data_IF_545584603541
#
_entry.id   IF_545584603541
#
_cell.length_a   1.000
_cell.length_b   1.000
_cell.length_c   1.000
_cell.angle_alpha   90.00
_cell.angle_beta   90.00
_cell.angle_gamma   90.00
#
_symmetry.space_group_name_H-M   'P 1'
#
loop_
_entity.id
_entity.type
_entity.pdbx_description
1 polymer ?
#
# COMPACT_ATOMS: atom_id res chain seq x y z
N UNK A 1 5.45 -28.26 1.12
CA UNK A 1 4.94 -26.44 1.90
C UNK A 1 5.79 -25.46 2.08
N UNK A 2 4.98 -24.65 1.93
CA UNK A 2 5.44 -22.83 2.13
C UNK A 2 5.47 -22.72 3.83
N UNK A 3 6.70 -22.12 4.29
CA UNK A 3 6.30 -21.12 5.57
C UNK A 3 5.82 -19.92 4.91
N UNK A 4 5.43 -19.09 5.27
CA UNK A 4 4.52 -17.85 4.99
C UNK A 4 4.40 -16.99 6.29
N UNK A 5 4.89 -15.96 6.44
CA UNK A 5 4.97 -14.75 7.21
C UNK A 5 4.53 -13.47 6.45
N UNK A 6 3.32 -13.20 7.16
CA UNK A 6 3.10 -11.62 6.51
C UNK A 6 2.17 -10.78 7.98
N UNK A 7 2.50 -9.57 8.14
CA UNK A 7 2.43 -8.69 9.31
C UNK A 7 1.35 -7.70 8.53
N UNK A 8 0.40 -7.25 9.60
CA UNK A 8 -0.30 -5.97 9.13
C UNK A 8 0.57 -4.68 9.25
N UNK A 9 0.54 -3.95 8.17
CA UNK A 9 1.41 -2.55 8.28
C UNK A 9 1.10 -1.85 9.37
N UNK A 10 1.99 -0.69 9.55
CA UNK A 10 1.08 0.61 10.45
C UNK A 10 0.33 1.25 9.88
N UNK A 11 -1.07 1.48 10.56
CA UNK A 11 -2.15 2.00 9.76
C UNK A 11 -2.85 0.97 9.19
N UNK A 12 -2.92 -0.28 9.28
CA UNK A 12 -3.46 -0.94 8.97
C UNK A 12 -3.78 -2.01 9.97
N UNK A 13 -4.89 -3.23 9.24
CA UNK A 13 -5.14 -4.28 10.24
C UNK A 13 -5.21 -4.09 11.83
N UNK A 14 -5.16 -5.22 12.43
CA UNK A 14 -4.65 -5.46 13.70
C UNK A 14 -3.71 -4.59 14.68
N UNK A 15 -2.65 -3.88 13.72
CA UNK A 15 -1.71 -2.75 14.10
C UNK A 15 -2.34 -1.47 14.55
N UNK A 16 -3.13 -1.49 13.87
CA UNK A 16 -4.00 -0.27 13.64
C UNK A 16 -5.04 -0.11 14.76
N UNK A 17 -5.73 -1.44 14.99
CA UNK A 17 -6.71 -1.75 15.60
C UNK A 17 -6.21 -1.18 17.34
N UNK A 18 -4.87 -2.17 17.36
CA UNK A 18 -4.81 -2.05 18.61
C UNK A 18 -3.88 -0.58 19.55
N UNK A 19 -3.86 0.12 18.21
CA UNK A 19 -3.43 1.84 18.65
C UNK A 19 -4.54 2.63 18.15
N UNK A 20 -5.55 2.45 17.75
CA UNK A 20 -6.76 3.26 16.94
C UNK A 20 -6.22 3.94 15.99
N UNK A 21 -5.19 3.66 15.08
CA UNK A 21 -4.45 4.35 14.07
C UNK A 21 -4.97 3.91 12.69
N UNK A 22 -6.04 3.81 12.27
CA UNK A 22 -6.14 3.21 10.94
C UNK A 22 -5.86 4.19 9.84
N UNK A 23 -5.68 4.08 8.98
CA UNK A 23 -5.26 4.61 8.00
C UNK A 23 -4.36 5.79 8.66
N UNK A 24 -3.80 6.14 9.47
CA UNK A 24 -2.30 6.62 10.20
C UNK A 24 -1.02 6.04 10.21
N UNK A 25 -0.62 6.36 9.26
CA UNK A 25 1.06 5.84 9.68
C UNK A 25 1.92 6.81 10.47
N UNK A 26 1.37 7.56 11.28
CA UNK A 26 1.81 8.34 12.34
C UNK A 26 2.80 9.55 11.42
N UNK A 27 3.93 10.05 12.02
CA UNK A 27 5.14 10.61 11.55
C UNK A 27 6.67 9.91 11.63
N UNK A 28 5.91 8.71 10.45
CA UNK A 28 7.37 7.87 10.51
C UNK A 28 8.41 8.34 10.20
N UNK A 29 8.60 9.30 8.97
CA UNK A 29 9.45 9.77 7.53
C UNK A 29 9.24 9.03 6.47
N UNK A 30 8.47 8.53 6.34
CA UNK A 30 7.73 8.23 4.83
C UNK A 30 7.93 6.29 4.48
N UNK A 31 7.60 6.72 3.23
CA UNK A 31 7.50 4.81 2.47
C UNK A 31 8.56 4.50 3.05
N UNK A 32 9.85 4.66 3.36
CA UNK A 32 11.15 4.07 3.66
C UNK A 32 10.77 3.43 5.28
N UNK A 33 9.67 3.86 6.07
CA UNK A 33 9.80 2.68 6.98
C UNK A 33 8.64 1.65 6.80
N UNK A 34 8.06 1.58 6.23
CA UNK A 34 7.40 0.35 5.35
C UNK A 34 8.67 -0.92 5.05
N UNK A 35 9.34 -0.36 4.13
CA UNK A 35 10.65 -0.79 3.73
C UNK A 35 11.64 -1.78 4.52
N UNK A 36 11.64 -0.93 5.76
CA UNK A 36 12.42 -1.15 7.10
C UNK A 36 11.67 -2.73 7.60
N UNK A 37 10.39 -2.23 7.86
CA UNK A 37 9.40 -3.17 8.30
C UNK A 37 9.32 -4.47 7.50
N UNK A 38 9.71 -4.69 7.00
CA UNK A 38 9.46 -5.85 5.82
C UNK A 38 10.91 -6.00 5.57
N UNK A 39 12.13 -5.16 6.24
CA UNK A 39 13.26 -5.69 6.01
C UNK A 39 13.44 -6.78 7.68
N UNK A 40 12.71 -5.97 8.45
CA UNK A 40 12.69 -6.84 10.26
C UNK A 40 12.03 -7.73 9.99
N UNK A 41 10.90 -8.34 9.24
CA UNK A 41 9.99 -9.01 8.89
C UNK A 41 11.07 -10.53 8.14
N UNK A 42 12.21 -10.19 7.15
CA UNK A 42 13.04 -10.95 6.26
C UNK A 42 13.77 -11.52 7.53
N UNK A 43 14.36 -10.52 8.33
CA UNK A 43 15.41 -11.21 9.36
C UNK A 43 15.04 -11.98 10.27
N UNK A 44 13.63 -11.75 10.70
CA UNK A 44 13.07 -12.79 11.60
C UNK A 44 12.74 -14.15 10.78
N UNK A 45 12.44 -14.17 9.82
CA UNK A 45 11.86 -15.53 8.77
C UNK A 45 13.19 -16.31 8.46
N UNK A 46 14.31 -15.62 8.08
CA UNK A 46 15.39 -15.65 7.69
C UNK A 46 16.60 -16.65 8.82
N UNK A 47 16.50 -16.05 10.25
CA UNK A 47 16.96 -16.11 11.16
C UNK A 47 16.22 -17.49 12.03
N UNK A 48 14.83 -17.81 11.96
CA UNK A 48 14.07 -19.03 11.91
C UNK A 48 14.45 -20.27 10.94
N UNK A 49 14.73 -19.55 10.15
CA UNK A 49 15.14 -20.37 8.89
C UNK A 49 15.93 -20.41 7.62
N UNK A 50 17.28 -20.34 7.92
CA UNK A 50 18.27 -19.79 7.62
C UNK A 50 18.90 -20.94 6.41
N UNK A 51 18.46 -21.63 6.13
CA UNK A 51 18.79 -22.86 5.06
C UNK A 51 17.37 -22.81 4.16
N UNK A 52 16.49 -22.01 3.81
CA UNK A 52 15.31 -22.29 2.92
C UNK A 52 15.39 -20.93 2.24
N UNK A 53 15.10 -20.71 1.19
CA UNK A 53 15.42 -19.52 0.40
C UNK A 53 13.65 -18.79 0.24
N UNK A 54 14.17 -17.65 0.77
CA UNK A 54 12.83 -16.53 0.72
C UNK A 54 12.74 -15.76 -0.46
N UNK A 55 11.25 -16.13 -0.73
CA UNK A 55 10.80 -15.06 -2.05
C UNK A 55 9.92 -13.86 -0.98
N UNK A 56 9.66 -13.24 -1.72
CA UNK A 56 8.86 -11.87 -1.69
C UNK A 56 7.17 -11.85 -2.36
N UNK A 57 6.34 -11.92 -2.22
CA UNK A 57 4.83 -12.02 -3.00
C UNK A 57 4.59 -10.42 -2.70
N UNK A 58 3.99 -9.39 -3.24
CA UNK A 58 3.46 -8.43 -3.21
C UNK A 58 1.96 -8.18 -4.17
N UNK A 59 0.88 -7.43 -3.21
CA UNK A 59 -0.02 -7.19 -4.13
C UNK A 59 -0.53 -6.17 -4.00
N UNK A 60 -0.61 -5.50 -5.14
CA UNK A 60 -1.57 -4.10 -5.30
C UNK A 60 -0.20 -3.06 -4.51
N UNK A 61 -0.80 -2.32 -3.56
CA UNK A 61 0.22 -1.88 -3.17
C UNK A 61 1.26 -2.56 -2.47
N UNK A 62 1.33 -3.47 -1.75
CA UNK A 62 2.14 -4.48 -1.53
C UNK A 62 3.09 -4.69 -2.93
N UNK A 63 2.90 -4.56 -3.94
CA UNK A 63 3.65 -4.62 -5.45
C UNK A 63 4.47 -3.81 -5.39
N UNK A 64 4.11 -2.78 -4.86
CA UNK A 64 5.12 -1.89 -4.87
C UNK A 64 6.17 -1.51 -4.28
N UNK A 65 6.01 -1.82 -2.75
CA UNK A 65 6.51 -2.05 -1.41
C UNK A 65 7.52 -3.01 -1.56
N UNK A 66 7.09 -4.14 -2.56
CA UNK A 66 8.27 -5.43 -2.61
C UNK A 66 9.14 -5.15 -3.94
N UNK A 67 8.62 -4.40 -4.75
CA UNK A 67 9.88 -3.70 -5.69
C UNK A 67 10.27 -2.47 -4.76
N UNK A 68 10.04 -1.88 -4.52
CA UNK A 68 10.84 -0.88 -3.24
C UNK A 68 11.90 -1.60 -2.60
N UNK A 69 11.20 -2.89 -1.70
CA UNK A 69 12.30 -3.96 -1.13
C UNK A 69 13.39 -4.73 -1.91
N UNK A 70 13.53 -4.81 -3.50
CA UNK A 70 14.02 -6.06 -4.11
C UNK A 70 15.17 -4.49 -4.24
N UNK A 71 14.98 -3.26 -4.82
CA UNK A 71 15.70 -2.06 -5.45
C UNK A 71 16.50 -1.88 -4.28
N UNK A 72 16.59 -1.94 -2.76
CA UNK A 72 17.12 -1.61 -1.48
C UNK A 72 17.71 -3.18 -1.00
N UNK A 73 17.06 -4.01 -1.02
CA UNK A 73 17.73 -5.84 -0.64
C UNK A 73 17.89 -6.85 -1.29
N UNK A 74 17.67 -6.43 -2.53
CA UNK A 74 17.01 -7.80 -3.97
C UNK A 74 18.41 -8.59 -3.55
N UNK A 75 19.65 -8.71 -2.65
CA UNK A 75 20.64 -9.31 -2.50
C UNK A 75 20.36 -10.41 -1.64
N UNK A 76 19.57 -9.90 -0.91
CA UNK A 76 19.07 -10.83 0.38
C UNK A 76 17.44 -11.86 -0.13
N UNK A 77 16.94 -11.71 -1.28
CA UNK A 77 15.95 -12.25 -1.71
C UNK A 77 16.56 -13.65 -2.75
N UNK A 78 15.66 -14.93 -3.16
CA UNK A 78 15.88 -15.72 -3.95
C UNK A 78 14.93 -14.94 -5.33
N UNK A 79 13.69 -14.30 -5.05
CA UNK A 79 12.99 -14.43 -6.02
C UNK A 79 11.56 -13.20 -5.76
N UNK A 80 10.95 -12.54 -6.50
CA UNK A 80 9.76 -11.83 -6.55
C UNK A 80 8.68 -11.92 -7.27
N UNK A 81 7.52 -11.84 -6.72
CA UNK A 81 6.05 -12.71 -7.05
C UNK A 81 5.38 -11.07 -7.42
N UNK A 82 4.64 -10.75 -7.95
CA UNK A 82 4.07 -9.48 -7.94
C UNK A 82 2.61 -9.64 -8.99
N UNK A 83 1.76 -9.02 -8.05
CA UNK A 83 0.40 -9.51 -8.91
C UNK A 83 -0.34 -8.37 -8.22
N UNK A 84 -1.24 -7.96 -9.63
CA UNK A 84 -1.76 -6.54 -9.45
C UNK A 84 -1.09 -5.40 -8.98
N UNK A 85 0.01 -5.56 -10.13
CA UNK A 85 1.03 -4.56 -9.70
C UNK A 85 0.71 -2.68 -10.55
N UNK A 86 1.25 -2.43 -9.25
CA UNK A 86 0.25 -0.74 -9.59
C UNK A 86 1.90 -0.25 -10.66
N UNK A 87 1.09 -0.06 -11.75
CA UNK A 87 2.18 1.03 -12.71
C UNK A 87 1.87 2.49 -12.88
N UNK A 88 2.96 3.20 -13.74
CA UNK A 88 1.76 4.73 -14.21
C UNK A 88 0.38 4.18 -14.76
N UNK A 89 -0.35 4.76 -14.19
CA UNK A 89 -2.12 4.33 -15.09
C UNK A 89 -1.96 5.97 -16.03
N UNK A 90 -2.59 5.69 -17.47
CA UNK A 90 -3.28 6.23 -18.28
C UNK A 90 -4.04 7.58 -17.50
N UNK A 91 -3.70 8.67 -17.69
CA UNK A 91 -4.62 10.12 -17.16
C UNK A 91 -3.84 10.24 -15.41
N UNK A 92 -3.40 9.47 -14.59
CA UNK A 92 -3.00 9.53 -13.16
C UNK A 92 -1.56 10.12 -13.12
N UNK A 93 -1.86 11.87 -12.98
CA UNK A 93 -0.48 12.44 -13.19
C UNK A 93 0.05 12.59 -11.70
N UNK A 94 0.60 11.32 -10.97
CA UNK A 94 1.13 11.40 -10.20
C UNK A 94 1.91 12.75 -9.54
N UNK A 95 2.74 12.99 -10.73
CA UNK A 95 3.58 13.71 -10.27
C UNK A 95 2.80 15.67 -9.73
N UNK A 96 1.61 16.00 -10.35
CA UNK A 96 1.34 16.90 -9.60
C UNK A 96 0.48 17.03 -8.26
N UNK A 97 0.18 15.49 -8.26
CA UNK A 97 -0.16 15.11 -6.84
C UNK A 97 0.70 15.29 -5.90
N UNK A 98 1.95 14.80 -6.14
CA UNK A 98 3.05 14.54 -4.95
C UNK A 98 2.98 16.24 -4.45
N UNK A 99 3.06 17.03 -5.58
CA UNK A 99 3.51 18.56 -5.23
C UNK A 99 2.12 19.39 -4.08
N UNK A 100 1.43 18.80 -4.43
CA UNK A 100 -0.07 19.57 -3.51
C UNK A 100 0.06 18.63 -2.58
N UNK A 101 0.14 17.28 -2.68
CA UNK A 101 0.42 16.48 -1.40
C UNK A 101 1.66 17.28 0.13
N UNK A 102 2.27 17.43 -0.84
CA UNK A 102 3.87 18.20 -0.44
C UNK A 102 3.42 19.17 0.20
N UNK A 103 3.14 20.10 -0.14
CA UNK A 103 2.36 21.48 0.25
C UNK A 103 1.26 21.21 1.66
N UNK A 104 0.03 20.56 1.35
CA UNK A 104 -0.52 20.28 2.35
C UNK A 104 0.13 19.49 3.75
N UNK A 105 1.42 18.74 3.46
CA UNK A 105 2.22 17.98 4.47
C UNK A 105 3.06 19.12 4.97
N UNK A 106 3.13 20.24 4.65
CA UNK A 106 4.24 21.25 5.42
C UNK A 106 3.42 22.46 5.53
N UNK A 107 2.08 22.11 5.57
CA UNK A 107 1.37 23.00 6.46
C UNK A 107 0.90 22.22 7.66
N UNK A 108 1.31 21.58 7.72
CA UNK A 108 1.11 20.67 9.07
C UNK A 108 -0.05 19.65 8.85
N UNK A 109 -0.61 19.29 7.90
CA UNK A 109 -2.10 18.50 7.71
C UNK A 109 -1.62 17.01 7.60
N UNK A 110 -0.30 16.91 7.36
CA UNK A 110 -0.49 15.07 7.42
C UNK A 110 -1.20 14.24 8.10
N UNK A 111 -1.37 14.48 9.52
CA UNK A 111 -2.06 13.72 9.84
C UNK A 111 -3.40 13.65 9.95
N UNK A 112 -4.32 14.65 9.02
CA UNK A 112 -5.53 14.93 9.01
C UNK A 112 -6.51 13.87 8.03
N UNK A 113 -7.33 13.12 8.48
CA UNK A 113 -8.20 12.46 7.71
C UNK A 113 -8.31 12.95 6.31
N UNK A 114 -8.10 12.23 5.62
CA UNK A 114 -8.75 12.72 4.30
C UNK A 114 -10.42 12.48 3.89
N UNK A 115 -11.02 13.43 3.47
CA UNK A 115 -12.63 13.13 2.83
C UNK A 115 -13.24 12.62 2.15
N UNK A 116 -11.63 12.05 1.29
CA UNK A 116 -12.00 11.12 -0.24
C UNK A 116 -11.42 12.45 -1.43
N UNK A 117 -11.29 13.55 -0.98
CA UNK A 117 -10.87 14.65 -2.17
C UNK A 117 -9.62 14.14 -2.57
N UNK A 118 -8.61 13.90 -2.07
CA UNK A 118 -7.53 13.44 -2.54
C UNK A 118 -6.87 11.78 -2.81
N UNK A 119 -7.74 10.40 -2.04
CA UNK A 119 -8.08 9.63 -2.28
C UNK A 119 -8.65 9.58 -3.86
N UNK A 120 -9.85 9.64 -4.26
CA UNK A 120 -10.17 9.81 -5.15
C UNK A 120 -9.45 10.54 -6.35
N UNK A 121 -8.86 11.62 -6.39
CA UNK A 121 -7.57 11.61 -7.17
C UNK A 121 -6.54 10.73 -7.48
N UNK A 122 -5.96 9.97 -6.07
CA UNK A 122 -5.09 9.05 -6.39
C UNK A 122 -5.30 7.79 -7.30
N UNK A 123 -7.01 7.34 -7.17
CA UNK A 123 -7.60 6.26 -7.79
C UNK A 123 -8.71 6.57 -8.99
N UNK A 124 -8.27 7.62 -9.12
CA UNK A 124 -8.76 8.46 -10.34
C UNK A 124 -8.98 7.31 -11.94
N UNK A 125 -10.24 6.82 -11.89
CA UNK A 125 -10.45 6.56 -13.19
C UNK A 125 -9.78 4.75 -13.16
N UNK A 126 -10.09 4.48 -11.91
CA UNK A 126 -9.43 2.98 -12.13
C UNK A 126 -10.70 2.03 -12.82
N UNK A 127 -11.63 2.86 -12.22
CA UNK A 127 -13.20 1.73 -13.05
C UNK A 127 -13.12 2.26 -14.71
N UNK A 128 -12.66 3.02 -14.87
CA UNK A 128 -12.83 3.79 -16.98
C UNK A 128 -12.85 2.50 -17.74
N UNK A 129 -12.33 1.45 -17.62
CA UNK A 129 -12.10 0.17 -18.55
C UNK A 129 -13.03 -1.07 -18.19
N UNK A 130 -13.80 -0.71 -17.35
CA UNK A 130 -14.59 -1.85 -16.70
C UNK A 130 -16.34 -1.45 -17.23
N UNK A 131 -16.92 -2.19 -18.61
CA UNK A 131 -17.73 -1.80 -19.19
C UNK A 131 -19.15 -2.01 -17.61
N UNK A 132 -20.49 -1.39 -17.70
CA UNK A 132 -21.12 -0.98 -16.94
C UNK A 132 -21.30 -1.45 -15.45
N UNK A 133 -20.12 -0.71 -14.94
CA UNK A 133 -19.11 -0.53 -13.54
C UNK A 133 -20.77 0.13 -12.41
N UNK A 134 -21.10 -0.58 -11.53
CA UNK A 134 -21.53 -0.21 -10.78
C UNK A 134 -21.25 0.79 -9.37
N UNK A 135 -19.82 0.34 -8.86
CA UNK A 135 -19.31 1.26 -8.11
C UNK A 135 -17.69 1.91 -8.24
N UNK A 136 -17.24 2.57 -7.39
CA UNK A 136 -15.68 3.02 -7.78
C UNK A 136 -14.95 1.69 -7.14
N UNK A 137 -15.77 0.81 -6.69
CA UNK A 137 -14.71 -0.54 -6.14
C UNK A 137 -14.68 -1.41 -7.31
N UNK A 138 -15.57 -1.61 -8.45
CA UNK A 138 -15.53 -2.38 -9.16
C UNK A 138 -14.34 -3.05 -9.91
N UNK A 139 -13.20 -2.07 -9.89
CA UNK A 139 -12.26 -2.49 -10.25
C UNK A 139 -11.27 -3.08 -9.61
N UNK A 140 -11.59 -3.93 -8.01
CA UNK A 140 -10.82 -4.81 -7.46
C UNK A 140 -11.46 -6.24 -7.96
N UNK A 141 -12.41 -6.65 -8.16
CA UNK A 141 -12.84 -7.91 -8.61
C UNK A 141 -13.95 -7.86 -9.39
N UNK A 142 -13.88 -9.05 -10.06
CA UNK A 142 -15.14 -9.63 -10.62
C UNK A 142 -16.02 -10.43 -10.85
N UNK A 143 -16.09 -11.07 -9.06
CA UNK A 143 -17.20 -11.58 -8.28
C UNK A 143 -17.80 -10.56 -7.32
N UNK A 144 -19.45 -10.16 -7.59
CA UNK A 144 -20.18 -9.36 -6.69
C UNK A 144 -19.49 -9.90 -5.10
N UNK A 145 -19.80 -11.12 -5.34
CA UNK A 145 -19.43 -11.79 -3.42
C UNK A 145 -18.17 -11.02 -3.36
N UNK A 146 -17.18 -10.99 -3.38
CA UNK A 146 -15.66 -10.65 -3.18
C UNK A 146 -16.22 -9.02 -3.15
N UNK A 147 -16.89 -8.08 -3.91
CA UNK A 147 -16.78 -6.56 -3.76
C UNK A 147 -17.73 -6.53 -2.27
N UNK A 148 -19.13 -7.34 -2.07
CA UNK A 148 -19.25 -7.21 -1.23
C UNK A 148 -18.76 -7.69 -0.02
N UNK A 149 -18.11 -8.81 -0.02
CA UNK A 149 -17.16 -8.46 1.26
C UNK A 149 -16.26 -7.46 1.89
N UNK A 150 -15.68 -7.09 0.37
CA UNK A 150 -14.53 -6.07 0.77
C UNK A 150 -15.57 -4.91 1.26
N UNK A 151 -16.33 -4.74 0.40
CA UNK A 151 -17.36 -3.62 0.94
C UNK A 151 -17.67 -3.26 2.52
N UNK A 152 -17.82 -4.69 3.07
CA UNK A 152 -18.25 -4.91 4.81
C UNK A 152 -17.42 -5.09 6.06
N UNK A 153 -15.78 -5.68 5.21
CA UNK A 153 -14.93 -5.42 5.71
C UNK A 153 -14.24 -4.33 6.48
N UNK A 154 -14.48 -4.56 7.99
CA UNK A 154 -13.91 -3.10 8.65
C UNK A 154 -12.29 -2.80 8.79
N UNK A 155 -11.77 -4.09 8.51
CA UNK A 155 -10.37 -2.79 8.09
C UNK A 155 -10.00 -2.62 6.66
N UNK A 156 -10.99 -2.48 5.37
CA UNK A 156 -11.19 -2.08 4.30
C UNK A 156 -11.63 -0.93 4.37
N UNK A 157 -12.46 -0.28 5.43
CA UNK A 157 -13.15 0.79 5.44
C UNK A 157 -12.21 2.21 6.20
N UNK A 158 -11.12 1.72 5.91
CA UNK A 158 -10.00 3.38 6.51
C UNK A 158 -10.30 4.32 5.78
N UNK A 159 -10.09 5.90 6.20
CA UNK A 159 -10.16 6.69 5.73
C UNK A 159 -8.09 6.94 5.58
N UNK A 160 -7.46 7.30 4.95
CA UNK A 160 -6.37 7.35 4.98
C UNK A 160 -5.87 8.74 5.33
N UNK A 161 -4.66 9.17 6.65
CA UNK A 161 -3.95 10.30 6.25
C UNK A 161 -3.63 10.90 5.09
N UNK A 162 -3.27 12.37 4.87
CA UNK A 162 -2.53 12.56 3.89
C UNK A 162 -1.69 12.12 4.28
N UNK A 163 -0.61 12.14 5.24
CA UNK A 163 0.70 11.24 5.10
C UNK A 163 0.87 10.01 4.43
N UNK A 164 -0.03 9.37 5.16
CA UNK A 164 -0.29 8.17 4.09
C UNK A 164 -0.28 8.08 2.67
N UNK A 165 -1.34 8.48 2.15
CA UNK A 165 -1.13 9.30 0.64
C UNK A 165 -0.13 9.71 -0.14
N UNK A 166 0.64 10.82 0.77
CA UNK A 166 1.51 11.01 0.10
C UNK A 166 2.81 9.46 0.29
N UNK A 167 3.07 9.34 1.29
CA UNK A 167 4.05 8.15 1.27
C UNK A 167 3.84 6.60 0.17
N UNK A 168 2.46 6.89 -0.36
CA UNK A 168 1.94 5.99 -1.36
C UNK A 168 2.27 6.79 -2.54
N UNK A 169 2.43 7.82 -3.22
CA UNK A 169 2.55 8.57 -4.19
C UNK A 169 3.84 8.78 -3.73
N UNK A 170 4.97 8.99 -3.29
CA UNK A 170 6.47 8.62 -2.84
C UNK A 170 7.08 7.60 -3.59
N UNK A 171 6.25 6.29 -2.91
CA UNK A 171 6.46 5.22 -2.94
C UNK A 171 6.59 4.92 -5.04
N UNK A 172 5.50 5.61 -5.32
CA UNK A 172 5.24 5.10 -6.80
C UNK A 172 5.99 5.78 -7.74
N UNK A 173 6.62 7.27 -6.94
CA UNK A 173 7.84 7.55 -8.04
C UNK A 173 9.56 7.29 -7.74
N UNK A 174 9.24 6.46 -6.46
CA UNK A 174 10.79 5.56 -6.48
C UNK A 174 11.03 4.45 -7.02
N UNK A 175 9.81 4.04 -7.44
CA UNK A 175 9.41 2.51 -8.30
C UNK A 175 9.51 2.49 -9.43
#
# INVERSE_FOLDING_TARGET
GFIVYADDHIGHGKTALGNNTFGDPGNTGGFMTYLQDERRLHDIAVGEHPELPYFIFGHSWGSMLARGYAANFGEDITGLMLCGICAQMEGCIIEFRKKDLAEEIKNGKGLNKDDGTWFNRVFLNMTQRIENSYSEADWIANDPVVLEDHANDPFNCMQPTLQLLSDLVDLHGYI
#
